data_IF_019635476132
#
_entry.id   IF_019635476132
#
_cell.length_a   1.000
_cell.length_b   1.000
_cell.length_c   1.000
_cell.angle_alpha   90.00
_cell.angle_beta   90.00
_cell.angle_gamma   90.00
#
_symmetry.space_group_name_H-M   'P 1'
#
loop_
_entity.id
_entity.type
_entity.pdbx_description
1 polymer ?
#
# COMPACT_ATOMS: atom_id res chain seq x y z
N UNK A 1 -5.48 -26.27 20.79
CA UNK A 1 -6.98 -26.18 20.01
C UNK A 1 -7.25 -24.78 19.70
N UNK A 2 -7.93 -24.33 18.71
CA UNK A 2 -8.04 -23.05 18.28
C UNK A 2 -9.25 -22.89 19.31
N UNK A 3 -9.21 -21.36 19.32
CA UNK A 3 -10.39 -20.90 20.40
C UNK A 3 -11.03 -19.86 19.36
N UNK A 4 -12.32 -20.03 19.58
CA UNK A 4 -12.93 -18.53 19.13
C UNK A 4 -13.50 -17.54 19.73
N UNK A 5 -12.96 -16.40 19.48
CA UNK A 5 -13.19 -15.06 20.35
C UNK A 5 -13.75 -14.33 19.41
N UNK A 6 -14.98 -13.65 20.85
CA UNK A 6 -16.02 -13.27 20.51
C UNK A 6 -16.16 -11.76 20.07
N UNK A 7 -15.16 -11.30 18.98
CA UNK A 7 -15.10 -9.73 19.24
C UNK A 7 -15.64 -9.71 17.78
N UNK A 8 -15.52 -8.10 17.52
CA UNK A 8 -16.46 -7.48 16.20
C UNK A 8 -15.51 -7.14 15.54
N UNK A 9 -15.21 -7.52 14.09
CA UNK A 9 -13.82 -6.66 13.18
C UNK A 9 -14.33 -5.36 13.12
N UNK A 10 -13.10 -4.74 13.57
CA UNK A 10 -13.33 -3.24 13.76
C UNK A 10 -13.45 -2.22 14.63
N UNK A 11 -13.91 -3.34 15.78
CA UNK A 11 -14.01 -2.74 17.15
C UNK A 11 -12.93 -2.38 17.75
N UNK A 12 -13.06 -1.74 19.11
CA UNK A 12 -12.00 -0.88 19.35
C UNK A 12 -11.10 -2.44 20.49
N UNK A 13 -12.08 -3.46 20.83
CA UNK A 13 -11.46 -4.44 21.25
C UNK A 13 -10.80 -5.11 20.52
N UNK A 14 -11.23 -5.40 18.88
CA UNK A 14 -10.60 -5.95 18.11
C UNK A 14 -9.20 -5.78 17.62
N UNK A 15 -8.90 -4.45 17.51
CA UNK A 15 -7.70 -3.62 17.72
C UNK A 15 -6.85 -3.89 18.63
N UNK A 16 -7.10 -3.40 20.20
CA UNK A 16 -6.83 -4.28 20.70
C UNK A 16 -5.90 -5.78 21.02
N UNK A 17 -6.83 -6.67 20.59
CA UNK A 17 -6.42 -7.87 20.25
C UNK A 17 -5.69 -7.97 19.51
N UNK A 18 -5.66 -7.37 18.04
CA UNK A 18 -4.41 -7.30 17.26
C UNK A 18 -2.86 -6.97 17.33
N UNK A 19 -2.83 -5.75 18.49
CA UNK A 19 -1.50 -5.22 19.14
C UNK A 19 -0.78 -6.45 19.87
N UNK A 20 -1.65 -7.35 20.52
CA UNK A 20 -0.98 -8.51 21.33
C UNK A 20 -1.07 -9.87 20.56
N UNK A 21 -1.70 -9.84 19.30
CA UNK A 21 -1.63 -11.33 18.69
C UNK A 21 -0.83 -11.02 17.34
N UNK A 22 -0.19 -12.54 16.99
CA UNK A 22 0.41 -12.74 15.45
C UNK A 22 -0.74 -12.42 14.85
N UNK A 23 -1.34 -11.72 13.86
CA UNK A 23 -2.47 -11.91 12.95
C UNK A 23 -2.02 -12.45 11.56
N UNK A 24 -2.97 -13.02 11.39
CA UNK A 24 -2.65 -13.82 9.67
C UNK A 24 -2.69 -12.23 8.73
N UNK A 25 -3.45 -11.26 8.52
CA UNK A 25 -3.33 -10.33 7.70
C UNK A 25 -2.07 -9.51 8.17
N UNK A 26 -1.13 -9.67 8.68
CA UNK A 26 0.33 -8.97 8.81
C UNK A 26 1.75 -10.02 8.53
N UNK A 27 1.10 -11.06 8.18
CA UNK A 27 2.20 -12.34 7.76
C UNK A 27 2.64 -11.44 6.86
N UNK A 28 2.03 -11.48 5.46
CA UNK A 28 3.01 -11.01 4.24
C UNK A 28 3.84 -9.27 4.79
N UNK A 29 3.67 -8.84 5.47
CA UNK A 29 4.42 -7.70 5.88
C UNK A 29 5.46 -7.50 6.63
N UNK A 30 5.34 -9.44 7.60
CA UNK A 30 7.04 -9.25 8.74
C UNK A 30 7.38 -10.05 7.42
N UNK A 31 7.28 -11.07 6.30
CA UNK A 31 7.82 -11.57 5.80
C UNK A 31 8.54 -10.92 4.31
N UNK A 32 7.77 -9.77 4.32
CA UNK A 32 8.75 -8.83 3.51
C UNK A 32 8.11 -8.78 2.20
N UNK A 33 6.71 -9.38 1.63
CA UNK A 33 5.93 -8.91 0.16
C UNK A 33 5.11 -8.88 0.76
N UNK A 34 4.56 -7.97 1.58
CA UNK A 34 3.58 -6.81 1.12
C UNK A 34 3.56 -6.12 0.40
N UNK A 35 2.87 -5.39 -0.62
CA UNK A 35 3.19 -4.44 -1.53
C UNK A 35 2.80 -2.83 -0.63
N UNK A 36 2.16 -3.09 0.76
CA UNK A 36 1.43 -2.24 1.12
C UNK A 36 2.14 -1.24 2.60
N UNK A 37 3.13 -2.43 3.12
CA UNK A 37 3.32 -2.20 4.72
C UNK A 37 4.89 -2.66 4.76
N UNK A 38 6.24 -2.44 5.66
CA UNK A 38 7.21 -2.77 5.57
C UNK A 38 7.10 -3.32 7.01
N UNK A 39 7.72 -4.20 7.21
CA UNK A 39 7.88 -4.90 8.93
C UNK A 39 8.44 -3.73 9.66
N UNK A 40 9.24 -3.06 9.53
CA UNK A 40 9.55 -1.55 9.78
C UNK A 40 8.16 -0.67 10.18
N UNK A 41 7.28 -0.37 8.94
CA UNK A 41 6.25 0.44 9.19
C UNK A 41 5.01 -0.35 10.50
N UNK A 42 5.12 -2.07 10.16
CA UNK A 42 4.31 -2.79 11.40
C UNK A 42 4.84 -2.29 12.69
N UNK A 43 5.75 -2.38 12.60
CA UNK A 43 6.36 -2.48 13.99
C UNK A 43 6.22 -1.40 14.81
N UNK A 44 6.56 -0.36 14.12
CA UNK A 44 5.77 1.14 14.69
C UNK A 44 4.46 1.55 14.88
N UNK A 45 3.72 0.61 14.09
CA UNK A 45 2.40 0.31 14.31
C UNK A 45 1.97 -0.43 16.05
N UNK A 46 2.61 -1.61 15.99
CA UNK A 46 2.78 -2.48 17.52
C UNK A 46 2.98 -1.96 18.46
N UNK A 47 4.32 -1.24 18.56
CA UNK A 47 4.50 -0.18 19.40
C UNK A 47 3.58 1.34 20.24
N UNK A 48 2.84 1.40 19.00
CA UNK A 48 1.73 2.74 18.98
C UNK A 48 2.87 3.87 18.71
N UNK A 49 4.22 3.95 17.85
CA UNK A 49 4.55 5.13 17.51
C UNK A 49 3.86 6.04 16.33
N UNK A 50 2.99 4.75 15.85
CA UNK A 50 2.15 5.71 14.66
C UNK A 50 0.47 4.99 14.87
N UNK A 51 -0.20 5.43 14.24
CA UNK A 51 -1.52 5.31 13.75
C UNK A 51 -1.45 4.35 12.59
N UNK A 52 -2.43 3.57 12.47
CA UNK A 52 -2.38 2.67 11.14
C UNK A 52 -3.22 3.67 10.16
N UNK A 53 -2.88 4.15 9.12
CA UNK A 53 -3.92 5.08 8.16
C UNK A 53 -4.99 4.16 7.64
N UNK A 54 -5.78 4.57 7.54
CA UNK A 54 -7.47 4.10 7.01
C UNK A 54 -7.26 4.54 5.26
N UNK A 55 -6.79 3.87 4.22
CA UNK A 55 -6.68 4.34 2.99
C UNK A 55 -8.80 4.35 2.57
N UNK A 56 -8.53 4.90 1.45
CA UNK A 56 -9.73 5.12 0.48
C UNK A 56 -9.99 3.15 -0.19
N UNK A 57 -8.66 2.82 0.05
CA UNK A 57 -8.94 1.22 -0.53
C UNK A 57 -9.35 0.24 0.95
N UNK A 58 -9.26 0.37 1.83
CA UNK A 58 -9.51 -0.52 2.84
C UNK A 58 -11.38 0.00 3.34
N UNK A 59 -11.22 1.54 3.07
CA UNK A 59 -12.84 1.76 2.93
C UNK A 59 -13.68 1.15 2.00
N UNK A 60 -13.23 0.80 1.02
CA UNK A 60 -14.46 0.62 -0.31
C UNK A 60 -14.10 -0.95 0.48
N UNK A 61 -12.81 -1.31 0.29
CA UNK A 61 -13.12 -3.38 0.92
C UNK A 61 -14.32 -3.27 1.64
N UNK A 62 -14.54 -2.14 2.79
CA UNK A 62 -15.17 -2.75 4.03
C UNK A 62 -16.84 -2.46 4.02
N UNK A 63 -17.17 -1.73 3.05
CA UNK A 63 -18.57 -1.43 2.52
C UNK A 63 -19.55 -2.28 1.01
N UNK A 64 -18.06 -3.08 0.85
CA UNK A 64 -18.71 -4.30 -0.04
C UNK A 64 -18.63 -4.89 0.42
N UNK A 65 -18.36 -5.71 1.46
CA UNK A 65 -17.51 -6.75 2.07
C UNK A 65 -18.81 -7.72 2.67
N UNK A 66 -20.10 -6.83 2.99
CA UNK A 66 -21.73 -7.81 3.23
C UNK A 66 -22.29 -8.04 1.82
N UNK A 67 -21.86 -7.11 0.43
CA UNK A 67 -22.46 -7.87 -0.30
C UNK A 67 -21.71 -8.70 -1.32
N UNK A 68 -20.04 -8.91 -1.24
CA UNK A 68 -19.48 -9.60 -1.61
C UNK A 68 -19.30 -11.02 -0.71
N UNK A 69 -19.77 -10.97 1.08
CA UNK A 69 -20.25 -12.17 1.30
C UNK A 69 -21.46 -13.38 0.76
N UNK A 70 -22.52 -12.24 0.94
CA UNK A 70 -24.12 -12.56 0.08
C UNK A 70 -23.63 -13.54 -1.40
N UNK A 71 -22.65 -12.74 -2.21
CA UNK A 71 -22.86 -13.59 -3.19
C UNK A 71 -21.45 -14.26 -3.49
N UNK A 72 -20.73 -14.38 -2.44
CA UNK A 72 -19.89 -15.54 -2.38
C UNK A 72 -20.57 -17.01 -2.14
N UNK A 73 -21.76 -16.54 -0.80
CA UNK A 73 -22.71 -17.82 -0.26
C UNK A 73 -23.34 -18.06 -1.04
N UNK A 74 -24.52 -17.37 -2.12
CA UNK A 74 -25.24 -17.65 -3.25
C UNK A 74 -24.27 -18.64 -4.30
N UNK A 75 -23.13 -18.32 -4.61
CA UNK A 75 -22.44 -19.08 -5.44
C UNK A 75 -21.92 -20.50 -5.21
N UNK A 76 -20.97 -20.16 -3.75
CA UNK A 76 -20.15 -21.74 -2.76
C UNK A 76 -21.68 -22.64 -2.26
N UNK A 77 -22.51 -22.25 -2.13
CA UNK A 77 -23.99 -22.67 -1.56
C UNK A 77 -23.39 -23.37 -0.06
N UNK A 78 -22.88 -22.65 1.15
CA UNK A 78 -22.33 -22.22 2.03
C UNK A 78 -22.68 -21.05 2.94
N UNK A 79 -23.32 -21.27 4.27
CA UNK A 79 -23.26 -20.44 5.05
C UNK A 79 -22.25 -19.94 5.93
N UNK A 80 -21.61 -18.48 5.64
CA UNK A 80 -20.10 -18.54 6.43
C UNK A 80 -20.49 -17.72 7.58
N UNK A 81 -19.59 -17.39 8.43
CA UNK A 81 -20.04 -16.62 9.99
C UNK A 81 -18.79 -16.23 10.25
N UNK A 82 -18.55 -14.27 10.02
CA UNK A 82 -17.42 -13.99 10.42
C UNK A 82 -16.41 -13.95 11.49
N UNK A 83 -15.20 -14.93 11.95
CA UNK A 83 -14.88 -15.22 13.08
C UNK A 83 -13.39 -14.72 13.87
N UNK A 84 -13.44 -14.51 14.52
CA UNK A 84 -12.09 -14.48 15.32
C UNK A 84 -11.64 -15.92 15.68
N UNK A 85 -10.48 -16.37 15.27
CA UNK A 85 -9.56 -17.76 15.87
C UNK A 85 -8.99 -17.53 16.62
N UNK A 86 -8.47 -18.20 17.72
CA UNK A 86 -6.81 -18.47 18.23
C UNK A 86 -6.43 -19.46 18.29
N UNK A 87 -5.19 -19.55 18.16
CA UNK A 87 -4.35 -21.07 18.43
C UNK A 87 -2.46 -20.65 19.18
N UNK A 88 -2.84 -20.09 20.29
CA UNK A 88 -1.93 -19.94 21.18
C UNK A 88 -1.47 -18.47 21.05
N UNK A 89 -0.50 -17.73 20.40
CA UNK A 89 -0.45 -16.13 20.18
C UNK A 89 -0.26 -15.98 18.90
N UNK A 90 -1.09 -16.91 18.12
CA UNK A 90 -1.64 -16.97 16.60
C UNK A 90 -3.31 -16.35 16.45
N UNK A 91 -3.32 -15.50 15.37
CA UNK A 91 -4.94 -15.02 15.59
C UNK A 91 -5.05 -15.19 13.87
N UNK A 92 -6.36 -15.12 13.78
CA UNK A 92 -7.08 -15.48 12.54
C UNK A 92 -8.72 -14.73 12.17
N UNK A 93 -9.06 -13.61 11.94
CA UNK A 93 -9.87 -13.17 11.23
C UNK A 93 -10.64 -13.18 10.18
N UNK A 94 -11.29 -13.78 10.02
CA UNK A 94 -11.82 -14.87 8.98
C UNK A 94 -12.98 -14.07 8.48
N UNK A 95 -12.96 -13.62 6.88
CA UNK A 95 -14.18 -12.94 6.76
C UNK A 95 -15.70 -13.67 6.76
N UNK A 96 -15.24 -15.47 6.53
CA UNK A 96 -16.08 -16.28 6.26
C UNK A 96 -15.45 -17.63 7.03
N UNK A 97 -16.22 -18.63 7.86
CA UNK A 97 -16.18 -19.83 8.30
C UNK A 97 -17.26 -20.53 7.88
N UNK A 98 -17.15 -21.76 7.51
CA UNK A 98 -18.44 -22.92 7.52
C UNK A 98 -19.07 -22.72 8.78
N UNK A 99 -20.02 -23.21 9.47
CA UNK A 99 -20.45 -24.22 10.73
C UNK A 99 -20.15 -25.56 11.34
N UNK A 100 -19.49 -25.78 10.41
CA UNK A 100 -18.25 -26.98 10.46
C UNK A 100 -17.21 -27.04 11.03
N UNK A 101 -17.03 -25.87 10.33
CA UNK A 101 -14.95 -25.17 10.88
C UNK A 101 -14.46 -25.58 9.67
N UNK A 102 -14.57 -26.66 8.25
CA UNK A 102 -14.05 -26.84 7.90
C UNK A 102 -13.48 -26.25 6.56
N UNK A 103 -14.22 -24.83 6.36
CA UNK A 103 -14.23 -24.50 4.92
C UNK A 103 -14.00 -22.76 5.82
N UNK A 104 -12.82 -22.35 5.20
CA UNK A 104 -12.91 -20.81 5.20
C UNK A 104 -12.89 -19.79 4.09
N UNK A 105 -13.17 -18.52 3.90
CA UNK A 105 -13.16 -17.79 3.18
C UNK A 105 -12.47 -16.03 3.38
N UNK A 106 -11.32 -15.99 2.46
CA UNK A 106 -10.92 -14.65 2.37
C UNK A 106 -11.35 -13.70 1.35
N UNK A 107 -12.08 -12.67 1.49
CA UNK A 107 -12.71 -11.93 0.69
C UNK A 107 -11.83 -10.64 0.34
N UNK A 108 -12.14 -10.30 -0.90
CA UNK A 108 -11.23 -8.84 -1.53
C UNK A 108 -11.55 -8.30 -2.64
N UNK A 109 -11.88 -7.06 -2.16
CA UNK A 109 -12.87 -6.15 -3.17
C UNK A 109 -12.11 -5.53 -3.67
N UNK A 110 -11.09 -5.47 -4.40
CA UNK A 110 -9.96 -4.62 -5.11
C UNK A 110 -10.92 -3.18 -5.43
N UNK A 111 -10.30 -1.86 -5.31
CA UNK A 111 -10.78 -0.80 -5.98
C UNK A 111 -10.98 -0.49 -7.20
N UNK A 112 -10.35 -1.32 -8.10
CA UNK A 112 -10.07 -1.44 -9.19
C UNK A 112 -11.34 -2.28 -9.69
N UNK A 113 -11.86 -3.16 -9.63
CA UNK A 113 -12.47 -3.99 -9.79
C UNK A 113 -11.40 -5.27 -10.18
N UNK A 114 -11.88 -5.83 -11.93
CA UNK A 114 -11.86 -6.64 -12.72
C UNK A 114 -10.20 -6.01 -13.68
N UNK A 115 -9.98 -4.93 -13.27
CA UNK A 115 -8.85 -4.50 -14.44
C UNK A 115 -7.27 -4.43 -12.79
N UNK A 116 -8.29 -5.02 -11.53
CA UNK A 116 -6.80 -5.43 -10.58
C UNK A 116 -5.63 -6.49 -10.97
N UNK A 117 -4.75 -5.99 -10.60
CA UNK A 117 -3.88 -7.28 -10.87
C UNK A 117 -4.49 -8.68 -10.03
N UNK A 118 -4.72 -8.34 -8.85
CA UNK A 118 -5.46 -9.29 -8.03
C UNK A 118 -6.60 -10.73 -8.58
N UNK A 119 -7.23 -9.49 -9.14
CA UNK A 119 -8.64 -10.14 -10.19
C UNK A 119 -8.03 -10.89 -10.97
N UNK A 120 -7.13 -10.37 -12.29
CA UNK A 120 -6.37 -11.19 -13.30
C UNK A 120 -5.39 -12.32 -12.55
N UNK A 121 -4.89 -12.26 -11.78
CA UNK A 121 -4.07 -13.55 -11.36
C UNK A 121 -5.29 -14.27 -10.64
N UNK A 122 -6.28 -14.40 -9.92
CA UNK A 122 -7.10 -15.54 -9.73
C UNK A 122 -7.87 -15.61 -10.40
N UNK A 123 -8.23 -14.85 -12.05
CA UNK A 123 -8.85 -15.18 -12.88
C UNK A 123 -8.48 -16.12 -13.76
N UNK A 124 -7.06 -16.47 -13.78
CA UNK A 124 -5.60 -17.20 -14.33
C UNK A 124 -5.27 -18.48 -13.29
N UNK A 125 -6.07 -18.50 -12.11
CA UNK A 125 -6.02 -19.86 -11.20
C UNK A 125 -4.59 -19.24 -10.23
N UNK A 126 -3.84 -18.06 -10.13
CA UNK A 126 -2.61 -17.96 -9.30
C UNK A 126 -3.52 -17.07 -8.08
N UNK A 127 -2.93 -17.25 -7.18
CA UNK A 127 -3.05 -16.39 -5.81
C UNK A 127 -2.10 -15.86 -5.63
N UNK A 128 -1.66 -14.32 -5.53
CA UNK A 128 -0.74 -13.88 -4.92
C UNK A 128 0.10 -14.11 -3.66
N UNK A 129 1.42 -14.18 -3.59
CA UNK A 129 1.90 -14.62 -2.67
C UNK A 129 1.82 -14.01 -1.65
N UNK A 130 1.23 -12.53 -1.12
CA UNK A 130 0.55 -12.18 -0.16
C UNK A 130 -0.36 -12.66 0.17
N UNK A 131 -1.22 -12.63 -0.48
CA UNK A 131 -2.69 -13.44 -0.11
C UNK A 131 -2.43 -14.06 0.14
N UNK A 132 -1.76 -16.14 -0.55
CA UNK A 132 -1.34 -16.33 -0.15
C UNK A 132 -0.76 -17.19 1.31
N UNK A 133 0.04 -16.09 1.63
CA UNK A 133 0.77 -16.31 2.81
C UNK A 133 -0.08 -16.18 3.91
N UNK A 134 -1.29 -15.33 3.84
CA UNK A 134 -2.46 -14.65 4.78
C UNK A 134 -3.28 -15.76 5.02
N UNK A 135 -3.53 -16.42 3.58
CA UNK A 135 -4.39 -17.97 3.87
C UNK A 135 -3.76 -18.86 4.63
N UNK A 136 -2.43 -19.09 4.09
CA UNK A 136 -1.63 -20.21 4.94
C UNK A 136 -2.09 -19.83 6.67
N UNK A 137 -1.95 -18.82 7.20
CA UNK A 137 -1.46 -18.59 8.45
C UNK A 137 -3.15 -18.77 9.22
N UNK A 138 -3.99 -18.14 8.50
CA UNK A 138 -5.17 -18.24 8.79
C UNK A 138 -6.12 -19.52 8.76
N UNK A 139 -5.49 -21.00 7.51
CA UNK A 139 -5.46 -22.15 7.54
C UNK A 139 -4.55 -22.80 8.96
N UNK A 140 -3.56 -22.63 9.36
CA UNK A 140 -2.69 -22.61 10.24
C UNK A 140 -3.51 -22.90 11.91
N UNK A 141 -3.98 -21.15 11.90
CA UNK A 141 -4.70 -21.30 12.95
C UNK A 141 -6.01 -21.70 13.12
N UNK A 142 -6.92 -21.94 11.71
CA UNK A 142 -8.39 -22.35 12.25
C UNK A 142 -8.37 -24.25 12.05
N UNK A 143 -7.52 -25.16 11.38
CA UNK A 143 -7.33 -26.10 10.94
C UNK A 143 -8.38 -26.61 10.11
N UNK A 144 -8.89 -25.59 9.45
CA UNK A 144 -9.77 -25.72 8.17
C UNK A 144 -8.68 -26.59 7.12
N UNK A 145 -9.84 -27.23 6.25
CA UNK A 145 -9.48 -28.54 5.10
C UNK A 145 -9.22 -27.76 4.19
N UNK A 146 -9.94 -25.96 4.15
CA UNK A 146 -9.48 -25.56 2.67
C UNK A 146 -10.06 -23.74 2.92
N UNK A 147 -9.66 -23.39 2.35
CA UNK A 147 -9.86 -21.74 1.95
C UNK A 147 -10.27 -21.40 0.15
N UNK A 148 -11.36 -20.75 0.44
CA UNK A 148 -10.97 -19.94 -0.68
C UNK A 148 -10.86 -18.25 -0.36
N UNK A 149 -10.25 -18.25 -1.56
CA UNK A 149 -10.20 -16.54 -2.29
C UNK A 149 -10.98 -16.22 -2.89
N UNK A 150 -12.22 -15.15 -2.75
CA UNK A 150 -13.09 -14.75 -2.98
C UNK A 150 -12.78 -13.12 -3.57
N UNK A 151 -12.51 -12.98 -4.89
CA UNK A 151 -12.23 -11.44 -5.27
C UNK A 151 -13.66 -11.20 -5.97
N UNK A 152 -14.13 -9.92 -5.54
CA UNK A 152 -15.79 -9.33 -6.14
C UNK A 152 -15.40 -7.99 -6.40
N UNK A 153 -15.68 -7.81 -7.64
CA UNK A 153 -15.41 -6.38 -8.15
C UNK A 153 -16.61 -5.51 -8.10
N UNK A 154 -17.22 -5.50 -7.39
CA UNK A 154 -18.77 -4.97 -7.00
C UNK A 154 -19.94 -5.64 -7.18
N UNK A 155 -20.19 -6.39 -8.31
CA UNK A 155 -21.27 -6.92 -9.19
C UNK A 155 -21.24 -8.23 -9.42
N UNK A 156 -19.72 -8.72 -9.40
CA UNK A 156 -19.68 -10.28 -9.47
C UNK A 156 -18.46 -10.82 -8.91
N UNK A 157 -18.76 -12.05 -8.57
CA UNK A 157 -16.82 -12.41 -7.98
C UNK A 157 -16.32 -13.63 -8.64
N UNK A 158 -15.35 -13.97 -8.41
CA UNK A 158 -14.17 -15.36 -8.77
C UNK A 158 -13.71 -15.91 -7.77
N UNK A 159 -13.96 -17.12 -7.60
CA UNK A 159 -13.23 -18.13 -6.88
C UNK A 159 -12.41 -18.79 -6.83
N UNK A 160 -11.32 -19.20 -5.80
CA UNK A 160 -10.16 -20.08 -6.00
C UNK A 160 -10.00 -20.55 -4.77
N UNK A 161 -9.59 -21.87 -4.88
CA UNK A 161 -9.88 -22.73 -3.84
C UNK A 161 -7.89 -22.59 -3.21
N UNK A 162 -7.58 -22.99 -2.01
CA UNK A 162 -6.71 -22.98 -1.65
C UNK A 162 -6.45 -24.03 -0.28
N UNK A 163 -5.83 -25.45 -0.52
CA UNK A 163 -5.56 -25.90 0.69
C UNK A 163 -4.18 -25.81 1.32
N UNK A 164 -4.27 -26.03 2.75
CA UNK A 164 -3.22 -25.85 3.60
C UNK A 164 -1.62 -26.76 2.71
N UNK A 165 -0.75 -25.76 3.14
CA UNK A 165 0.78 -26.22 2.43
C UNK A 165 1.33 -26.16 4.05
N UNK A 166 1.18 -27.26 4.89
CA UNK A 166 1.94 -27.25 6.73
C UNK A 166 3.23 -26.63 6.15
N UNK A 167 4.21 -26.94 5.11
CA UNK A 167 5.71 -27.14 4.80
C UNK A 167 6.00 -25.95 4.62
N UNK A 168 4.89 -24.60 4.62
CA UNK A 168 5.19 -23.48 4.78
C UNK A 168 5.33 -22.33 6.32
N UNK A 169 4.13 -23.04 7.34
CA UNK A 169 4.10 -23.20 8.65
C UNK A 169 5.77 -23.05 9.45
N UNK A 170 6.21 -23.35 8.93
CA UNK A 170 8.09 -22.96 10.38
C UNK A 170 7.90 -22.04 9.61
N UNK A 171 8.53 -21.71 8.29
CA UNK A 171 8.41 -19.70 8.06
C UNK A 171 8.08 -18.79 8.58
N UNK A 172 6.85 -19.11 8.29
CA UNK A 172 5.72 -18.62 9.17
C UNK A 172 5.96 -18.11 10.75
N UNK A 173 5.89 -19.18 11.52
CA UNK A 173 6.72 -19.07 12.93
C UNK A 173 7.80 -18.38 13.61
N UNK A 174 8.73 -18.54 12.40
CA UNK A 174 10.44 -18.30 12.56
C UNK A 174 9.92 -16.65 12.30
N UNK A 175 9.39 -16.43 11.28
CA UNK A 175 9.40 -14.88 11.25
C UNK A 175 8.68 -14.05 12.04
N UNK A 176 7.46 -14.70 12.43
CA UNK A 176 6.81 -13.80 13.61
C UNK A 176 7.54 -14.26 14.99
N UNK A 177 8.55 -15.20 15.43
CA UNK A 177 9.24 -15.15 16.35
C UNK A 177 10.04 -13.62 16.20
N UNK A 178 10.69 -14.09 15.03
CA UNK A 178 11.94 -12.92 14.82
C UNK A 178 11.00 -11.38 15.11
N UNK A 179 10.33 -11.18 14.33
CA UNK A 179 9.66 -10.00 14.61
C UNK A 179 8.87 -9.87 16.01
N UNK A 180 8.52 -10.89 16.82
CA UNK A 180 7.75 -10.30 18.14
C UNK A 180 9.21 -9.82 19.11
N UNK A 181 10.44 -10.18 18.58
CA UNK A 181 11.62 -10.32 19.90
C UNK A 181 11.73 -8.65 19.32
N UNK A 182 11.76 -8.11 18.18
CA UNK A 182 11.87 -6.66 17.54
C UNK A 182 10.90 -6.14 18.52
N UNK A 183 9.70 -6.17 18.64
CA UNK A 183 8.58 -5.64 19.53
C UNK A 183 8.70 -5.79 21.31
N UNK A 184 9.44 -6.64 21.63
CA UNK A 184 9.98 -6.44 22.87
C UNK A 184 10.79 -6.10 23.89
N UNK A 185 11.79 -5.85 22.11
CA UNK A 185 13.27 -5.73 23.14
C UNK A 185 13.26 -4.40 22.38
N UNK A 186 11.75 -3.10 21.74
CA UNK A 186 11.82 -2.47 21.18
C UNK A 186 12.79 -1.94 20.30
N UNK A 187 13.49 -2.94 19.51
CA UNK A 187 14.53 -2.67 18.26
C UNK A 187 13.90 -3.01 16.86
N UNK A 188 13.94 -1.71 16.66
CA UNK A 188 13.33 -1.93 14.92
C UNK A 188 14.12 -2.44 14.16
N UNK A 189 13.27 -3.61 13.37
CA UNK A 189 13.96 -4.46 12.38
C UNK A 189 14.70 -3.91 11.17
N UNK A 190 15.27 -4.56 10.43
CA UNK A 190 16.07 -3.75 9.53
C UNK A 190 15.35 -2.77 8.54
N UNK A 191 15.58 -1.62 7.77
CA UNK A 191 15.29 -0.97 6.82
C UNK A 191 15.14 -1.45 5.73
N UNK A 192 13.69 -1.47 4.94
CA UNK A 192 13.87 -1.53 3.56
C UNK A 192 14.11 -0.47 2.52
N UNK A 193 14.24 -0.73 1.45
CA UNK A 193 14.53 0.58 0.67
C UNK A 193 13.07 1.74 0.52
N UNK A 194 12.27 0.70 0.63
CA UNK A 194 10.80 1.36 1.04
C UNK A 194 10.56 2.02 2.74
N UNK A 195 11.57 2.15 2.75
CA UNK A 195 11.69 2.80 4.70
C UNK A 195 12.26 4.18 4.67
N UNK A 196 11.65 5.23 5.28
CA UNK A 196 11.93 6.59 5.32
C UNK A 196 13.43 6.38 6.64
N UNK A 197 14.32 6.31 6.88
CA UNK A 197 15.20 7.02 7.78
C UNK A 197 15.51 7.59 8.43
N UNK A 198 14.96 8.00 9.29
CA UNK A 198 15.22 9.57 10.44
C UNK A 198 16.65 9.71 10.68
N UNK A 199 16.86 10.85 10.47
CA UNK A 199 18.41 11.31 10.90
C UNK A 199 18.17 12.33 12.10
N UNK A 200 19.09 12.14 12.88
CA UNK A 200 18.83 13.29 13.96
C UNK A 200 20.53 13.30 14.32
N UNK A 201 21.44 13.12 13.65
CA UNK A 201 22.60 13.42 14.18
C UNK A 201 23.27 14.45 13.39
N UNK A 202 24.49 15.25 14.57
CA UNK A 202 25.10 16.63 13.75
C UNK A 202 25.24 16.99 11.83
N UNK A 203 25.71 16.32 12.12
CA UNK A 203 26.41 16.38 10.51
C UNK A 203 24.53 16.59 9.29
N UNK A 204 23.99 15.84 9.67
CA UNK A 204 22.88 15.61 9.07
C UNK A 204 21.87 16.79 9.30
N UNK A 205 22.06 17.14 10.64
CA UNK A 205 21.05 18.84 10.61
C UNK A 205 21.52 19.81 10.60
N UNK A 206 23.22 19.89 10.71
CA UNK A 206 24.06 20.86 10.06
C UNK A 206 23.99 21.37 8.22
N UNK A 207 24.06 20.23 7.77
CA UNK A 207 23.92 20.18 6.65
C UNK A 207 22.59 20.83 5.95
N UNK A 208 21.09 20.21 6.73
CA UNK A 208 20.01 20.45 6.50
C UNK A 208 19.76 22.25 6.18
N UNK A 209 20.10 22.58 7.81
CA UNK A 209 19.94 23.81 8.22
C UNK A 209 20.96 24.91 7.33
N UNK A 210 22.03 24.64 6.93
CA UNK A 210 22.54 25.31 5.49
C UNK A 210 22.02 25.43 4.44
N UNK A 211 21.50 23.82 3.97
CA UNK A 211 20.33 23.80 2.83
C UNK A 211 19.41 24.67 2.46
N UNK A 212 18.30 25.00 4.27
CA UNK A 212 17.07 25.71 4.05
C UNK A 212 17.23 27.06 4.36
N UNK A 213 18.68 27.61 4.70
CA UNK A 213 19.22 29.08 4.65
C UNK A 213 19.29 29.70 3.02
N UNK A 214 20.27 28.66 3.02
CA UNK A 214 20.27 28.90 1.32
C UNK A 214 18.96 28.91 0.05
N UNK A 215 18.23 28.12 0.68
CA UNK A 215 16.76 27.72 -0.40
C UNK A 215 15.97 28.95 -0.41
N UNK A 216 15.77 29.71 0.80
CA UNK A 216 14.94 30.47 1.84
C UNK A 216 15.67 31.90 0.74
N UNK A 217 17.01 31.80 0.89
CA UNK A 217 17.49 32.99 0.02
C UNK A 217 17.34 32.76 -1.35
N UNK A 218 17.39 32.03 -2.10
CA UNK A 218 17.23 31.62 -3.50
C UNK A 218 15.70 32.10 -3.78
N UNK A 219 14.35 31.54 -2.76
CA UNK A 219 13.22 31.86 -2.99
C UNK A 219 13.02 33.10 -3.10
N UNK A 220 13.57 33.94 -2.11
CA UNK A 220 13.61 35.35 -2.12
C UNK A 220 14.27 36.64 -3.37
N UNK A 221 15.03 35.60 -3.77
CA UNK A 221 15.98 36.22 -5.00
C UNK A 221 14.69 36.47 -6.27
N UNK A 222 14.29 34.59 -6.75
CA UNK A 222 13.10 34.60 -7.46
C UNK A 222 11.95 35.58 -7.58
N UNK A 223 11.60 35.44 -6.50
CA UNK A 223 10.56 36.56 -6.13
C UNK A 223 11.04 37.90 -6.82
N UNK A 224 12.21 38.10 -6.24
CA UNK A 224 12.50 39.61 -6.40
C UNK A 224 12.97 39.94 -8.20
N UNK A 225 13.17 38.98 -8.58
CA UNK A 225 13.72 38.40 -10.01
C UNK A 225 12.29 38.65 -11.06
N UNK A 226 11.52 37.86 -10.48
CA UNK A 226 9.80 38.23 -11.42
C UNK A 226 9.57 39.14 -10.94
N UNK A 227 9.17 39.58 -9.99
CA UNK A 227 8.70 41.05 -9.95
C UNK A 227 9.89 42.03 -11.04
N UNK A 228 10.77 42.39 -10.90
CA UNK A 228 11.37 43.08 -12.02
C UNK A 228 11.15 43.00 -13.04
N UNK A 229 11.55 41.54 -13.82
CA UNK A 229 10.71 41.47 -15.08
C UNK A 229 9.55 41.34 -15.38
N UNK A 230 8.64 41.55 -14.70
CA UNK A 230 7.24 41.63 -14.54
C UNK A 230 7.04 43.57 -14.34
N UNK A 231 7.83 43.75 -13.86
CA UNK A 231 7.88 45.50 -14.24
C UNK A 231 8.32 46.13 -15.14
N UNK A 232 9.51 45.81 -15.85
CA UNK A 232 9.80 45.43 -16.71
C UNK A 232 9.04 45.09 -18.53
N UNK A 233 8.53 43.64 -18.55
CA UNK A 233 7.65 43.57 -19.62
C UNK A 233 6.37 44.43 -19.40
N UNK A 234 5.71 45.17 -18.15
CA UNK A 234 5.02 46.40 -18.02
C UNK A 234 5.02 47.88 -18.53
N UNK A 235 6.33 47.74 -18.87
CA UNK A 235 6.68 48.85 -19.22
C UNK A 235 7.02 48.93 -20.98
N UNK A 236 7.00 47.72 -21.46
CA UNK A 236 6.97 47.74 -23.39
C UNK A 236 5.59 47.69 -24.10
N UNK A 237 4.88 48.75 -24.86
CA UNK A 237 4.56 48.53 -25.69
C UNK A 237 4.70 48.18 -26.69
N UNK A 238 5.22 47.73 -27.65
CA UNK A 238 6.17 47.07 -28.48
C UNK A 238 6.38 45.74 -28.46
N UNK A 239 6.96 45.26 -29.61
CA UNK A 239 6.77 43.74 -29.73
C UNK A 239 8.28 43.37 -29.76
N UNK A 240 9.32 44.25 -29.66
CA UNK A 240 10.80 43.92 -29.21
C UNK A 240 11.26 45.49 -29.10
N UNK A 241 11.75 45.70 -27.77
CA UNK A 241 12.26 47.23 -27.51
C UNK A 241 13.75 46.69 -26.45
N UNK A 242 14.38 47.59 -26.34
CA UNK A 242 15.88 47.50 -25.77
C UNK A 242 16.44 48.74 -25.02
N UNK A 243 16.78 48.40 -23.80
CA UNK A 243 17.29 49.27 -23.41
C UNK A 243 17.93 49.36 -22.12
N UNK A 244 19.38 49.60 -21.56
CA UNK A 244 20.13 49.26 -20.45
C UNK A 244 20.32 47.80 -20.19
N UNK A 245 20.79 47.33 -21.28
CA UNK A 245 21.23 45.96 -21.73
C UNK A 245 20.30 44.67 -21.35
N UNK A 246 19.12 45.07 -21.54
CA UNK A 246 17.93 44.15 -21.71
C UNK A 246 16.87 44.39 -22.94
N UNK A 247 16.54 43.30 -23.48
CA UNK A 247 16.01 43.06 -24.05
C UNK A 247 14.57 42.25 -23.79
N UNK A 248 13.18 42.59 -24.25
CA UNK A 248 12.09 42.60 -23.97
C UNK A 248 11.78 41.39 -25.72
N UNK A 249 11.09 40.76 -26.22
CA UNK A 249 10.34 40.43 -27.18
C UNK A 249 9.68 39.49 -27.05
N UNK A 250 8.26 39.62 -27.52
CA UNK A 250 7.09 39.24 -27.53
C UNK A 250 7.02 38.35 -28.63
N UNK A 251 7.02 37.23 -28.69
CA UNK A 251 6.06 36.38 -29.79
C UNK A 251 5.55 34.94 -29.20
N UNK A 252 4.91 34.24 -30.32
CA UNK A 252 3.92 33.30 -30.33
C UNK A 252 4.61 32.02 -30.30
N UNK A 253 4.58 31.42 -29.36
CA UNK A 253 5.22 30.26 -29.11
C UNK A 253 4.43 29.10 -29.97
N UNK A 254 4.67 28.13 -30.61
CA UNK A 254 3.56 27.24 -31.05
C UNK A 254 3.62 25.84 -29.56
N UNK A 255 2.12 25.36 -28.96
CA UNK A 255 2.16 24.76 -28.14
C UNK A 255 2.66 22.87 -28.38
N UNK A 256 3.45 22.13 -27.28
CA UNK A 256 4.00 21.24 -27.28
C UNK A 256 3.04 20.35 -27.74
N UNK A 257 2.99 19.07 -28.69
CA UNK A 257 2.48 17.99 -28.89
C UNK A 257 2.04 17.12 -27.72
N UNK A 258 0.91 17.25 -28.13
CA UNK A 258 0.10 16.40 -27.25
C UNK A 258 0.33 14.33 -27.71
N UNK A 259 1.01 14.22 -27.01
CA UNK A 259 1.29 12.22 -27.69
C UNK A 259 0.20 11.31 -27.88
N UNK A 260 -0.58 11.62 -26.42
CA UNK A 260 -1.84 11.15 -26.44
C UNK A 260 -2.82 10.95 -27.25
N UNK A 261 -2.72 12.44 -27.86
CA UNK A 261 -3.77 12.44 -28.83
C UNK A 261 -3.23 12.20 -30.16
N UNK A 262 -2.50 11.64 -30.12
CA UNK A 262 -1.75 11.32 -31.99
C UNK A 262 -2.82 10.00 -32.30
N UNK A 263 -3.39 10.27 -33.36
CA UNK A 263 -4.28 8.54 -32.97
C UNK A 263 -3.48 7.21 -33.70
N UNK A 264 -2.34 8.07 -34.55
CA UNK A 264 -1.30 6.87 -35.21
C UNK A 264 -0.23 6.03 -33.99
N UNK A 265 -0.57 6.64 -32.39
CA UNK A 265 0.01 6.02 -31.80
C UNK A 265 -0.44 5.41 -30.92
N UNK A 266 -2.24 4.85 -30.93
CA UNK A 266 -3.13 4.37 -30.01
C UNK A 266 -2.25 3.53 -30.39
N UNK A 267 -2.39 2.41 -29.44
CA UNK A 267 -1.69 0.99 -29.07
C UNK A 267 -0.31 0.90 -29.39
N UNK A 268 0.64 1.64 -29.47
CA UNK A 268 1.65 1.30 -29.47
C UNK A 268 2.41 1.30 -28.76
N UNK A 269 2.92 0.42 -27.79
CA UNK A 269 3.89 0.19 -26.34
C UNK A 269 5.20 1.12 -26.61
N UNK A 270 5.15 2.13 -25.90
CA UNK A 270 5.61 3.20 -25.96
C UNK A 270 6.97 3.39 -24.66
N UNK A 271 6.48 2.34 -23.94
CA UNK A 271 7.92 2.17 -23.02
C UNK A 271 9.18 1.17 -23.68
N UNK A 272 8.74 0.20 -24.84
CA UNK A 272 10.21 -0.09 -25.38
C UNK A 272 10.90 0.94 -26.17
N UNK A 273 10.34 2.37 -26.30
CA UNK A 273 11.17 3.70 -26.56
C UNK A 273 11.87 4.51 -25.33
N UNK A 274 11.74 3.85 -24.18
CA UNK A 274 11.83 4.74 -23.17
C UNK A 274 13.41 4.52 -22.88
N UNK A 275 14.46 5.62 -22.83
CA UNK A 275 15.73 5.89 -22.32
C UNK A 275 16.02 4.89 -21.14
N UNK A 276 17.11 4.20 -20.83
CA UNK A 276 17.64 3.46 -19.52
C UNK A 276 17.30 4.10 -18.70
N UNK A 277 16.67 3.66 -17.16
CA UNK A 277 16.57 4.10 -15.89
C UNK A 277 17.54 4.59 -15.42
N UNK A 278 17.98 5.85 -14.84
CA UNK A 278 19.11 6.55 -14.48
C UNK A 278 18.30 7.00 -12.73
N UNK A 279 19.25 6.58 -11.91
CA UNK A 279 19.21 7.31 -10.72
C UNK A 279 18.89 8.82 -10.37
N UNK A 280 17.94 9.18 -9.67
CA UNK A 280 17.79 10.86 -9.81
C UNK A 280 17.67 10.75 -8.15
N UNK A 281 18.18 12.24 -8.00
CA UNK A 281 18.21 12.66 -6.09
C UNK A 281 17.31 13.76 -6.27
N UNK A 282 15.98 13.73 -5.40
CA UNK A 282 15.12 14.75 -5.07
C UNK A 282 15.28 15.36 -3.97
N UNK A 283 15.64 16.34 -3.72
CA UNK A 283 15.43 17.05 -2.37
C UNK A 283 14.46 18.16 -2.29
N UNK A 284 13.51 17.65 -1.37
CA UNK A 284 12.10 18.38 -1.02
C UNK A 284 12.54 18.57 0.27
N UNK A 285 11.72 20.06 1.01
CA UNK A 285 11.45 20.41 2.51
C UNK A 285 9.90 19.49 2.67
N UNK A 286 10.17 18.85 4.24
CA UNK A 286 9.55 17.82 4.34
C UNK A 286 8.70 19.17 5.43
#
# INVERSE_FOLDING_TARGET
MSTICRLVQGSAEWHEHRKKHRNASETPTILGVSPWQTPYQLWQVKLGLVEQEVTAAMLHGLQLEPQAQASYEALAGHVMQPLVLVDGNYSASCDGITLSGNRIVEIKCPFKGRDSTLWKKVAEGLVPEHVGLQIQHQLMVTKAEVADVFVFDGTEGIQLEVTPKPDTWPQIHAAWDAFMRCVTDAQAPPLTARDTRMRDDPEWLSAAAAYLELRTAYDGLVTNLDEAKARLVGLTNHAKEQGGGISVTRFWKRGNVDYKRVPELAGIDLEQYRSAAREEVRLAIA
#
